data_IF_463393943942
#
_entry.id   IF_463393943942
#
_cell.length_a   1.000
_cell.length_b   1.000
_cell.length_c   1.000
_cell.angle_alpha   90.00
_cell.angle_beta   90.00
_cell.angle_gamma   90.00
#
_symmetry.space_group_name_H-M   'P 1'
#
loop_
_entity.id
_entity.type
_entity.pdbx_description
1 polymer ?
#
# COMPACT_ATOMS: atom_id res chain seq x y z
N UNK A 1 21.87 -2.10 -101.92
CA UNK A 1 22.33 -0.12 -101.92
C UNK A 1 23.17 -0.71 -100.64
N UNK A 2 24.27 -0.02 -100.35
CA UNK A 2 25.34 0.18 -99.50
C UNK A 2 24.77 1.36 -98.97
N UNK A 3 24.95 1.45 -97.35
CA UNK A 3 25.34 2.34 -96.72
C UNK A 3 26.45 2.32 -95.66
N UNK A 4 27.53 2.90 -95.59
CA UNK A 4 28.73 2.90 -94.19
C UNK A 4 28.27 3.70 -93.02
N UNK A 5 28.92 3.32 -91.61
CA UNK A 5 28.96 4.00 -90.76
C UNK A 5 29.05 5.35 -90.20
N UNK A 6 29.22 5.83 -89.55
CA UNK A 6 30.09 6.13 -88.85
C UNK A 6 30.12 5.91 -87.38
N UNK A 7 31.49 5.68 -86.46
CA UNK A 7 31.74 6.40 -85.44
C UNK A 7 31.63 7.04 -84.33
N UNK A 8 31.53 7.40 -83.34
CA UNK A 8 31.59 8.50 -81.30
C UNK A 8 31.33 6.90 -80.62
N UNK A 9 33.03 7.56 -80.14
CA UNK A 9 32.96 7.34 -78.22
C UNK A 9 32.68 8.07 -77.52
N UNK A 10 32.85 8.51 -76.44
CA UNK A 10 32.29 7.48 -75.09
C UNK A 10 31.49 9.00 -74.51
N UNK A 11 30.79 8.71 -73.25
CA UNK A 11 30.20 9.60 -72.19
C UNK A 11 29.38 8.38 -71.48
N UNK A 12 30.49 8.74 -69.71
CA UNK A 12 30.06 8.41 -68.60
C UNK A 12 29.95 9.38 -68.06
N UNK A 13 29.14 10.26 -67.14
CA UNK A 13 28.53 9.22 -65.90
C UNK A 13 27.12 9.54 -65.22
N UNK A 14 26.75 8.96 -64.16
CA UNK A 14 26.60 9.24 -62.96
C UNK A 14 25.91 8.11 -61.97
N UNK A 15 26.26 6.93 -61.79
CA UNK A 15 25.99 5.90 -61.19
C UNK A 15 27.05 6.17 -59.59
N UNK A 16 26.43 7.47 -58.77
CA UNK A 16 27.21 7.40 -57.82
C UNK A 16 26.61 8.67 -56.36
N UNK A 17 25.11 9.11 -57.48
CA UNK A 17 24.58 9.88 -56.01
C UNK A 17 23.58 8.99 -55.23
N UNK A 18 22.81 7.48 -55.48
CA UNK A 18 22.02 6.98 -54.35
C UNK A 18 22.72 6.33 -53.18
N UNK A 19 23.91 5.98 -53.04
CA UNK A 19 24.76 5.14 -52.06
C UNK A 19 25.15 6.25 -50.85
N UNK A 20 25.30 7.66 -51.27
CA UNK A 20 25.87 8.58 -50.39
C UNK A 20 24.32 8.55 -48.96
N UNK A 21 23.17 8.60 -49.55
CA UNK A 21 21.93 9.40 -49.13
C UNK A 21 21.96 8.10 -47.74
N UNK A 22 21.79 6.97 -48.35
CA UNK A 22 21.54 5.51 -47.03
C UNK A 22 22.47 5.77 -45.83
N UNK A 23 23.62 6.23 -46.52
CA UNK A 23 24.95 6.05 -45.27
C UNK A 23 24.58 7.24 -44.95
N UNK A 24 24.56 8.35 -44.86
CA UNK A 24 23.77 9.55 -44.04
C UNK A 24 22.72 9.72 -43.10
N UNK A 25 22.01 8.60 -43.43
CA UNK A 25 20.60 8.07 -42.52
C UNK A 25 20.73 7.10 -41.62
N UNK A 26 21.46 6.42 -42.09
CA UNK A 26 22.32 5.38 -40.98
C UNK A 26 23.16 6.30 -39.75
N UNK A 27 23.91 7.25 -40.11
CA UNK A 27 24.53 8.26 -39.08
C UNK A 27 23.70 9.05 -37.99
N UNK A 28 22.31 9.13 -38.51
CA UNK A 28 21.21 10.11 -37.95
C UNK A 28 20.45 9.02 -37.44
N UNK A 29 19.96 7.94 -38.01
CA UNK A 29 18.87 6.82 -37.59
C UNK A 29 19.95 5.73 -36.11
N UNK A 30 21.35 5.22 -35.75
CA UNK A 30 21.59 4.85 -35.40
C UNK A 30 21.79 5.23 -33.86
N UNK A 31 21.97 6.73 -33.74
CA UNK A 31 22.23 7.48 -32.28
C UNK A 31 20.96 7.57 -32.04
N UNK A 32 19.77 7.79 -33.01
CA UNK A 32 18.60 7.90 -32.36
C UNK A 32 17.74 6.30 -31.84
N UNK A 33 17.87 5.46 -32.51
CA UNK A 33 17.63 3.82 -32.20
C UNK A 33 18.51 3.48 -30.99
N UNK A 34 19.53 4.13 -30.69
CA UNK A 34 20.61 3.77 -29.46
C UNK A 34 20.03 4.14 -28.49
N UNK A 35 19.54 5.68 -28.90
CA UNK A 35 19.25 6.14 -27.49
C UNK A 35 17.73 5.86 -27.34
N UNK A 36 16.77 5.10 -28.43
CA UNK A 36 15.72 5.01 -27.74
C UNK A 36 15.41 3.80 -27.50
N UNK A 37 16.15 2.58 -27.62
CA UNK A 37 16.70 1.51 -27.32
C UNK A 37 16.96 1.61 -25.34
N UNK A 38 17.82 2.57 -25.48
CA UNK A 38 18.06 2.78 -23.58
C UNK A 38 16.93 3.50 -22.96
N UNK A 39 16.12 4.40 -23.63
CA UNK A 39 15.35 4.73 -23.02
C UNK A 39 13.76 3.71 -22.66
N UNK A 40 13.82 2.62 -24.07
CA UNK A 40 12.88 1.28 -23.34
C UNK A 40 12.73 0.60 -22.56
N UNK A 41 14.59 0.14 -22.73
CA UNK A 41 15.15 -0.21 -21.67
C UNK A 41 15.34 -0.36 -20.00
N UNK A 42 15.25 1.33 -20.33
CA UNK A 42 15.12 1.66 -18.55
C UNK A 42 14.00 1.78 -18.32
N UNK A 43 12.84 1.96 -18.97
CA UNK A 43 11.41 2.62 -18.85
C UNK A 43 10.94 0.72 -18.29
N UNK A 44 11.19 -0.11 -18.88
CA UNK A 44 11.13 -1.85 -18.75
C UNK A 44 11.62 -2.47 -17.72
N UNK A 45 13.24 -1.80 -17.64
CA UNK A 45 13.61 -2.63 -16.44
C UNK A 45 13.20 -1.51 -14.94
N UNK A 46 12.48 -0.45 -15.03
CA UNK A 46 11.62 0.64 -14.25
C UNK A 46 10.28 -0.19 -13.74
N UNK A 47 9.18 -0.24 -14.68
CA UNK A 47 8.44 -0.69 -14.60
C UNK A 47 8.56 -2.39 -13.77
N UNK A 48 9.47 -3.14 -13.81
CA UNK A 48 9.77 -4.00 -13.33
C UNK A 48 10.42 -4.12 -11.74
N UNK A 49 10.69 -3.17 -11.46
CA UNK A 49 11.01 -2.10 -10.36
C UNK A 49 9.75 -1.63 -9.40
N UNK A 50 8.80 -1.23 -9.43
CA UNK A 50 7.90 -0.93 -9.37
C UNK A 50 6.77 -1.81 -9.26
N UNK A 51 6.64 -2.63 -8.55
CA UNK A 51 5.60 -3.76 -8.19
C UNK A 51 4.04 -3.30 -8.40
N UNK A 52 3.25 -3.80 -9.69
CA UNK A 52 1.67 -3.23 -8.87
C UNK A 52 1.05 -3.39 -7.38
N UNK A 53 0.18 -2.91 -7.01
CA UNK A 53 0.05 -3.07 -5.44
C UNK A 53 -1.45 -3.93 -5.73
N UNK A 54 -2.36 -3.76 -7.03
CA UNK A 54 -3.27 -4.63 -7.00
C UNK A 54 -2.70 -6.31 -7.60
N UNK A 55 -1.58 -6.46 -7.62
CA UNK A 55 -1.28 -7.74 -7.57
C UNK A 55 -0.93 -8.43 -6.39
N UNK A 56 -1.61 -9.37 -6.08
CA UNK A 56 -2.10 -10.57 -5.33
C UNK A 56 -1.46 -11.03 -4.69
N UNK A 57 -0.04 -11.31 -5.35
CA UNK A 57 1.20 -11.48 -4.61
C UNK A 57 1.90 -10.26 -3.62
N UNK A 58 1.59 -9.01 -4.14
CA UNK A 58 2.78 -8.09 -3.31
C UNK A 58 2.42 -7.64 -2.13
N UNK A 59 3.49 -8.33 -1.47
CA UNK A 59 4.00 -8.27 0.19
C UNK A 59 2.82 -8.87 0.58
N UNK A 60 2.44 -10.24 0.18
CA UNK A 60 1.38 -10.91 0.91
C UNK A 60 1.68 -12.00 1.84
N UNK A 61 1.94 -12.28 2.76
CA UNK A 61 2.17 -12.78 3.83
C UNK A 61 2.36 -14.84 3.28
N UNK A 62 1.59 -14.92 2.41
CA UNK A 62 1.15 -16.38 1.60
C UNK A 62 1.61 -16.55 0.40
N UNK A 63 2.35 -15.75 -0.25
CA UNK A 63 2.78 -15.69 -1.60
C UNK A 63 4.66 -15.52 -2.13
N UNK A 64 4.94 -16.64 -2.31
CA UNK A 64 6.36 -16.60 -2.55
C UNK A 64 6.81 -16.39 -3.68
N UNK A 65 6.22 -15.60 -4.25
CA UNK A 65 6.67 -14.68 -5.60
C UNK A 65 7.98 -13.75 -4.91
N UNK A 66 8.95 -13.43 -6.17
CA UNK A 66 9.51 -11.95 -5.76
C UNK A 66 9.20 -11.47 -5.03
N UNK A 67 7.94 -10.19 -5.39
CA UNK A 67 7.35 -9.47 -4.70
C UNK A 67 6.08 -9.29 -3.51
N UNK A 68 6.15 -10.90 -3.51
CA UNK A 68 5.47 -11.08 -2.18
C UNK A 68 6.47 -11.26 -0.66
N UNK A 69 5.81 -11.52 0.32
CA UNK A 69 6.42 -11.40 1.52
C UNK A 69 6.34 -12.26 2.93
N UNK A 70 6.44 -13.70 2.15
CA UNK A 70 6.24 -14.93 2.72
C UNK A 70 7.68 -14.98 3.90
N UNK A 71 8.53 -15.01 2.96
CA UNK A 71 10.20 -14.89 3.71
C UNK A 71 10.13 -13.85 4.80
N UNK A 72 9.49 -13.11 4.73
CA UNK A 72 9.17 -11.91 6.04
C UNK A 72 8.12 -12.74 7.17
N UNK A 73 7.31 -13.02 6.44
CA UNK A 73 6.21 -13.90 7.30
C UNK A 73 6.65 -15.10 8.67
N UNK A 74 7.65 -15.94 7.93
CA UNK A 74 7.60 -16.78 8.47
C UNK A 74 8.72 -16.76 9.44
N UNK A 75 9.81 -15.69 9.00
CA UNK A 75 10.78 -14.75 10.05
C UNK A 75 10.14 -14.52 11.48
N UNK A 76 9.33 -13.67 11.22
CA UNK A 76 8.39 -13.16 12.17
C UNK A 76 7.89 -14.05 13.14
N UNK A 77 7.13 -15.39 12.66
CA UNK A 77 6.86 -16.39 13.44
C UNK A 77 7.99 -17.17 13.89
N UNK A 78 8.92 -17.49 13.35
CA UNK A 78 10.19 -17.97 13.70
C UNK A 78 11.02 -17.05 15.07
N UNK A 79 10.41 -16.01 15.16
CA UNK A 79 11.22 -14.87 16.16
C UNK A 79 9.93 -14.63 17.18
N UNK A 80 9.08 -15.64 17.74
CA UNK A 80 8.20 -15.91 18.17
C UNK A 80 6.49 -14.64 17.94
N UNK A 81 6.49 -14.03 17.05
CA UNK A 81 5.54 -13.02 16.51
C UNK A 81 4.68 -13.85 16.06
N UNK A 82 3.11 -14.09 16.18
CA UNK A 82 2.09 -13.95 15.60
C UNK A 82 1.79 -13.42 14.25
N UNK A 83 1.62 -14.05 12.94
CA UNK A 83 1.28 -13.27 11.97
C UNK A 83 0.21 -13.65 11.66
N UNK A 84 -1.10 -12.94 11.74
CA UNK A 84 -2.24 -12.48 11.36
C UNK A 84 -2.74 -11.90 10.24
N UNK A 85 -3.13 -13.12 8.89
CA UNK A 85 -3.21 -12.15 7.71
C UNK A 85 -4.64 -11.90 7.69
N UNK A 86 -5.39 -10.69 7.03
CA UNK A 86 -6.63 -10.29 7.08
C UNK A 86 -6.42 -9.96 5.44
N UNK A 87 -7.81 -10.24 4.96
CA UNK A 87 -8.07 -9.77 3.51
C UNK A 87 -9.08 -9.05 3.71
N UNK A 88 -9.77 -8.11 4.41
CA UNK A 88 -10.68 -7.57 4.39
C UNK A 88 -10.10 -6.22 5.54
N UNK A 89 -10.55 -5.22 5.32
CA UNK A 89 -9.80 -3.56 5.75
C UNK A 89 -10.78 -3.94 7.18
N UNK A 90 -11.77 -4.05 7.19
CA UNK A 90 -12.93 -3.90 8.39
C UNK A 90 -12.46 -5.01 9.23
N UNK A 91 -12.16 -6.60 8.65
CA UNK A 91 -11.44 -7.89 9.92
C UNK A 91 -10.20 -7.11 10.39
N UNK A 92 -9.37 -6.82 9.68
CA UNK A 92 -7.49 -6.40 10.51
C UNK A 92 -7.81 -4.78 11.42
N UNK A 93 -8.97 -3.87 11.27
CA UNK A 93 -9.21 -2.78 11.88
C UNK A 93 -9.85 -3.78 13.25
N UNK A 94 -10.78 -4.26 13.38
CA UNK A 94 -11.04 -4.92 14.35
C UNK A 94 -10.53 -5.93 14.94
N UNK A 95 -9.73 -6.57 14.48
CA UNK A 95 -8.30 -7.26 14.94
C UNK A 95 -7.33 -6.92 15.85
N UNK A 96 -6.94 -5.41 15.11
CA UNK A 96 -5.66 -4.51 15.73
C UNK A 96 -6.32 -3.66 16.52
N UNK A 97 -7.85 -3.40 16.56
CA UNK A 97 -8.25 -2.71 17.84
C UNK A 97 -8.11 -3.82 19.41
N UNK A 98 -8.43 -4.50 19.32
CA UNK A 98 -7.77 -5.63 20.29
C UNK A 98 -6.79 -5.18 21.43
N UNK A 99 -5.78 -4.58 20.48
CA UNK A 99 -3.94 -3.77 21.12
C UNK A 99 -3.09 -4.87 21.30
N UNK A 100 -1.86 -4.23 21.41
CA UNK A 100 -0.79 -5.13 21.58
C UNK A 100 -0.52 -5.79 20.02
N UNK A 101 -0.55 -5.28 19.00
CA UNK A 101 -0.14 -5.62 17.85
C UNK A 101 0.78 -4.81 16.74
N UNK A 102 0.69 -5.06 16.14
CA UNK A 102 1.11 -3.73 15.09
C UNK A 102 0.67 -4.16 13.54
N UNK A 103 -0.10 -3.17 12.78
CA UNK A 103 -1.32 -3.46 11.65
C UNK A 103 -0.21 -3.07 10.87
N UNK A 104 0.12 -3.82 10.24
CA UNK A 104 0.48 -3.84 8.71
C UNK A 104 0.40 -3.14 7.80
N UNK A 105 0.11 -2.41 7.09
CA UNK A 105 -0.97 -2.13 5.37
C UNK A 105 -0.01 -1.74 4.46
N UNK A 106 0.42 -2.57 3.73
CA UNK A 106 1.44 -2.70 2.52
C UNK A 106 1.00 -1.80 1.32
N UNK A 107 -0.24 -1.70 1.02
CA UNK A 107 -1.12 -0.81 0.04
C UNK A 107 -2.25 0.16 0.11
N UNK A 108 -2.23 1.21 1.34
CA UNK A 108 -2.56 1.76 2.13
C UNK A 108 -3.77 2.49 0.90
N UNK A 109 -2.71 2.61 -0.13
CA UNK A 109 -4.11 3.59 -1.53
C UNK A 109 -5.23 2.34 -1.61
N UNK A 110 -5.21 1.51 -1.13
CA UNK A 110 -6.67 0.26 -2.21
C UNK A 110 -7.62 0.48 -0.75
N UNK A 111 -7.13 1.47 0.55
CA UNK A 111 -8.52 1.39 1.72
C UNK A 111 -9.13 2.00 1.31
N UNK A 112 -10.69 1.82 1.35
CA UNK A 112 -11.56 3.06 1.27
C UNK A 112 -11.01 4.21 2.30
N UNK A 113 -11.45 5.58 2.50
CA UNK A 113 -10.78 6.93 3.26
C UNK A 113 -11.46 6.87 4.27
N UNK A 114 -12.57 6.06 4.44
CA UNK A 114 -13.08 6.33 6.24
C UNK A 114 -12.44 5.25 6.93
N UNK A 115 -11.51 4.52 6.18
CA UNK A 115 -10.88 3.40 6.96
C UNK A 115 -9.70 3.90 7.40
N UNK A 116 -9.11 4.41 6.46
CA UNK A 116 -8.03 5.45 6.82
C UNK A 116 -7.77 6.50 7.75
N UNK A 117 -9.03 7.15 8.03
CA UNK A 117 -9.62 7.93 9.23
C UNK A 117 -9.70 7.29 10.52
N UNK A 118 -9.90 6.50 10.55
CA UNK A 118 -10.57 4.97 11.75
C UNK A 118 -8.91 4.93 12.17
N UNK A 119 -8.02 5.11 11.20
CA UNK A 119 -6.77 4.86 12.15
C UNK A 119 -6.08 5.34 13.26
N UNK A 120 -6.63 7.07 13.46
CA UNK A 120 -6.36 7.56 14.42
C UNK A 120 -6.75 7.55 15.68
N UNK A 121 -7.59 6.22 15.72
CA UNK A 121 -8.86 5.94 16.97
C UNK A 121 -8.26 4.59 17.19
N UNK A 122 -6.93 3.81 16.94
CA UNK A 122 -6.42 3.12 17.58
C UNK A 122 -5.67 2.62 18.63
N UNK A 123 -5.96 2.14 19.58
CA UNK A 123 -5.09 1.79 20.74
C UNK A 123 -3.49 2.01 20.74
N UNK A 124 -3.56 2.89 21.94
CA UNK A 124 -1.52 3.10 21.92
C UNK A 124 -0.93 1.93 21.76
N UNK A 125 -1.60 0.91 22.21
CA UNK A 125 -0.67 -0.67 22.27
C UNK A 125 -0.66 -1.15 20.81
N UNK A 126 -1.35 -0.61 20.11
CA UNK A 126 -1.68 -1.15 18.55
C UNK A 126 -0.86 0.05 17.90
N UNK A 127 0.86 -0.71 17.22
CA UNK A 127 1.08 0.25 16.34
C UNK A 127 0.47 0.31 14.89
N UNK A 128 0.58 0.94 14.20
CA UNK A 128 -0.16 0.88 12.44
C UNK A 128 1.28 1.61 11.72
N UNK A 129 1.73 0.58 10.92
CA UNK A 129 2.66 0.58 10.10
C UNK A 129 2.39 0.88 8.30
N UNK A 130 2.40 1.92 7.80
CA UNK A 130 1.66 2.35 6.65
C UNK A 130 2.93 2.23 5.11
N UNK A 131 3.15 1.07 4.18
CA UNK A 131 4.09 0.64 3.34
C UNK A 131 3.61 1.84 2.25
N UNK A 132 4.54 2.85 2.41
CA UNK A 132 4.84 3.44 0.83
C UNK A 132 3.66 4.20 0.65
N UNK A 133 3.13 5.21 1.57
CA UNK A 133 1.45 5.64 1.57
C UNK A 133 1.95 7.02 0.53
N UNK A 134 1.07 7.31 -0.25
CA UNK A 134 0.63 8.81 -1.23
C UNK A 134 0.39 10.25 -0.11
N UNK A 135 0.56 11.16 -0.68
CA UNK A 135 -0.09 12.06 0.28
C UNK A 135 -1.46 12.24 -0.09
N UNK A 136 -2.51 11.79 -0.75
CA UNK A 136 -3.27 11.42 -0.57
C UNK A 136 -4.45 10.88 0.41
N UNK A 137 -3.88 9.79 0.65
CA UNK A 137 -3.19 8.43 1.75
C UNK A 137 -3.19 9.43 3.21
N UNK A 138 -1.92 9.70 3.01
CA UNK A 138 -1.66 10.57 4.31
C UNK A 138 -2.13 11.77 4.83
N UNK A 139 -3.24 12.48 3.98
CA UNK A 139 -4.10 13.94 4.28
C UNK A 139 -5.44 13.02 4.68
N UNK A 140 -5.90 11.54 4.18
CA UNK A 140 -7.13 10.85 5.02
C UNK A 140 -7.12 10.35 6.12
N UNK A 141 -5.34 10.04 6.16
CA UNK A 141 -5.77 9.64 7.70
C UNK A 141 -5.43 11.03 9.24
N UNK A 142 -5.39 12.17 8.79
CA UNK A 142 -5.55 13.04 9.66
C UNK A 142 -3.80 13.54 10.34
N UNK A 143 -3.02 12.50 10.20
CA UNK A 143 -2.06 12.80 10.55
C UNK A 143 -1.07 13.54 10.21
N UNK A 144 -0.40 14.63 10.80
CA UNK A 144 0.54 15.53 10.77
C UNK A 144 1.74 14.81 10.02
N UNK A 145 1.81 14.30 9.11
CA UNK A 145 2.89 13.63 7.61
C UNK A 145 2.72 14.30 6.67
N UNK A 146 3.41 14.68 5.66
CA UNK A 146 3.63 14.69 4.23
C UNK A 146 4.82 14.26 3.66
N UNK A 147 4.49 13.56 2.24
CA UNK A 147 5.80 13.59 1.73
C UNK A 147 6.64 14.70 1.29
N UNK A 148 7.63 14.22 1.09
CA UNK A 148 8.70 15.23 0.59
C UNK A 148 9.57 14.66 0.02
N UNK A 149 8.97 14.31 -1.72
CA UNK A 149 9.75 13.91 -2.49
C UNK A 149 10.11 12.14 -2.55
N UNK A 150 9.93 12.36 -3.97
CA UNK A 150 10.11 10.39 -4.51
C UNK A 150 11.31 10.33 -5.18
N UNK A 151 11.82 9.55 -5.00
CA UNK A 151 13.11 9.41 -5.87
C UNK A 151 12.42 8.43 -7.37
N UNK A 152 13.42 7.92 -7.84
CA UNK A 152 13.22 7.26 -8.88
C UNK A 152 13.50 6.05 -9.12
N UNK A 153 14.69 5.53 -8.06
CA UNK A 153 14.93 4.44 -7.43
C UNK A 153 14.91 4.35 -6.09
N UNK A 154 14.70 3.35 -5.10
CA UNK A 154 14.85 3.28 -4.05
C UNK A 154 16.24 3.41 -3.40
N UNK A 155 16.73 4.42 -2.17
CA UNK A 155 17.78 4.24 -2.02
C UNK A 155 18.23 3.41 -0.64
N UNK A 156 19.16 2.67 -0.16
CA UNK A 156 19.84 2.41 0.71
C UNK A 156 20.03 3.44 1.87
N UNK A 157 19.88 3.82 2.50
CA UNK A 157 20.22 4.61 4.01
C UNK A 157 20.62 3.86 5.50
N UNK A 158 21.08 4.84 6.01
CA UNK A 158 21.75 4.02 7.39
C UNK A 158 20.20 4.83 8.42
N UNK A 159 20.33 4.05 9.31
CA UNK A 159 19.11 4.18 10.32
C UNK A 159 19.11 6.11 10.72
N UNK A 160 20.54 5.95 10.98
CA UNK A 160 21.28 7.85 11.37
C UNK A 160 21.07 7.25 12.95
N UNK A 161 21.78 8.50 13.40
CA UNK A 161 22.40 8.34 14.86
C UNK A 161 21.71 9.26 15.79
N UNK A 162 20.64 9.63 15.39
CA UNK A 162 19.60 10.13 16.02
C UNK A 162 17.96 9.31 15.78
N UNK A 163 18.15 7.80 15.48
CA UNK A 163 16.84 7.14 15.22
C UNK A 163 16.69 6.94 16.41
N UNK A 164 14.98 7.07 16.71
CA UNK A 164 14.71 6.68 17.96
C UNK A 164 13.11 5.77 17.50
N UNK A 165 13.05 5.37 16.51
CA UNK A 165 11.75 4.91 16.20
C UNK A 165 12.00 3.10 17.20
N UNK A 166 11.48 2.65 17.50
CA UNK A 166 11.09 1.32 18.06
C UNK A 166 11.42 -0.05 17.57
N UNK A 167 12.65 -0.47 17.49
CA UNK A 167 12.81 -2.01 16.56
C UNK A 167 13.54 -1.68 15.61
N UNK A 168 14.04 0.03 15.06
CA UNK A 168 14.69 0.27 14.43
C UNK A 168 16.29 0.82 14.87
N UNK A 169 16.85 0.76 16.34
CA UNK A 169 17.47 1.43 16.97
C UNK A 169 18.71 0.29 16.98
N UNK A 170 19.37 0.51 16.20
CA UNK A 170 21.15 -0.23 15.84
C UNK A 170 20.59 -1.48 14.57
N UNK A 171 19.71 -1.13 13.83
CA UNK A 171 19.58 -1.66 12.76
C UNK A 171 20.55 -0.90 11.57
N UNK A 172 21.14 -2.13 10.71
CA UNK A 172 22.05 -1.15 9.63
C UNK A 172 20.97 -0.65 8.38
N UNK A 173 22.34 -0.62 7.67
CA UNK A 173 21.97 0.20 6.29
C UNK A 173 20.60 -0.62 5.60
N UNK A 174 19.48 0.12 4.90
CA UNK A 174 18.07 -0.89 4.48
C UNK A 174 17.67 -0.03 3.21
N UNK A 175 16.77 -0.52 2.11
CA UNK A 175 16.37 0.20 0.92
C UNK A 175 14.68 1.19 1.33
N UNK A 176 15.28 1.92 2.82
CA UNK A 176 13.37 2.33 3.14
C UNK A 176 13.31 3.75 2.60
N UNK A 177 14.69 4.09 1.77
CA UNK A 177 14.52 5.40 1.46
C UNK A 177 13.90 5.91 -0.30
N UNK A 178 12.89 5.56 -0.81
CA UNK A 178 12.17 5.74 -2.14
C UNK A 178 11.34 7.30 -2.29
N UNK A 179 10.44 7.33 -1.09
CA UNK A 179 9.76 8.38 -0.72
C UNK A 179 10.36 9.11 0.68
N UNK A 180 10.83 10.28 0.84
CA UNK A 180 10.86 10.73 2.26
C UNK A 180 9.81 11.31 2.15
N UNK A 181 9.80 11.50 3.63
CA UNK A 181 8.03 11.74 4.75
C UNK A 181 8.86 12.92 6.07
N UNK A 182 8.59 13.86 6.08
CA UNK A 182 8.40 15.22 7.18
C UNK A 182 6.92 15.52 7.57
N UNK A 183 7.20 16.17 8.90
CA UNK A 183 6.04 16.42 9.87
C UNK A 183 5.75 18.00 8.97
N UNK A 184 4.06 18.02 9.12
CA UNK A 184 3.90 19.44 9.04
C UNK A 184 4.42 20.28 9.66
N UNK A 185 5.05 21.51 9.55
CA UNK A 185 5.09 22.41 10.31
C UNK A 185 4.80 22.62 11.98
N UNK A 186 3.34 22.52 12.43
CA UNK A 186 2.76 22.44 13.49
C UNK A 186 3.00 21.11 14.62
N UNK A 187 3.76 20.55 13.66
CA UNK A 187 3.89 18.96 14.92
C UNK A 187 5.34 19.51 15.65
N UNK A 188 5.26 18.65 17.09
CA UNK A 188 6.01 19.06 17.65
C UNK A 188 7.54 17.85 17.94
N UNK A 189 7.44 16.96 17.61
CA UNK A 189 8.02 15.87 17.39
C UNK A 189 8.60 14.59 16.48
N UNK A 190 10.08 14.85 15.96
CA UNK A 190 10.20 14.71 14.72
C UNK A 190 11.15 13.48 14.97
N UNK A 191 10.71 12.35 14.94
CA UNK A 191 11.27 10.71 14.98
C UNK A 191 11.41 10.46 13.37
N UNK A 192 12.17 10.81 12.64
CA UNK A 192 12.65 10.64 11.43
C UNK A 192 13.93 9.61 11.79
N UNK A 193 14.23 8.30 10.30
CA UNK A 193 15.29 7.46 10.71
C UNK A 193 15.58 7.04 8.86
N UNK A 194 15.90 6.57 8.30
CA UNK A 194 17.17 6.68 7.10
C UNK A 194 16.64 7.62 6.01
N UNK A 195 17.38 8.97 6.68
CA UNK A 195 16.93 10.45 5.85
C UNK A 195 15.52 10.50 5.37
N UNK A 196 14.73 10.51 6.06
CA UNK A 196 13.35 10.42 5.81
C UNK A 196 12.00 9.26 5.20
N UNK A 197 12.92 7.97 4.93
CA UNK A 197 12.39 7.27 4.66
C UNK A 197 11.73 6.11 5.72
N UNK A 198 11.60 6.94 7.19
CA UNK A 198 10.95 6.30 8.19
C UNK A 198 10.91 7.31 8.74
N UNK A 199 9.85 7.47 9.28
CA UNK A 199 8.92 8.52 10.04
C UNK A 199 7.69 7.92 10.95
N UNK A 200 7.79 7.94 12.68
CA UNK A 200 7.14 7.59 13.22
C UNK A 200 6.27 8.67 13.82
N UNK A 201 5.05 8.91 13.68
CA UNK A 201 3.93 9.91 14.42
C UNK A 201 3.37 9.38 15.43
N UNK A 202 2.57 10.57 16.57
CA UNK A 202 1.93 10.31 17.64
C UNK A 202 0.59 11.18 17.16
N UNK A 203 -0.38 10.47 17.07
CA UNK A 203 -1.72 11.73 16.84
C UNK A 203 -2.70 10.87 17.16
N UNK A 204 -3.23 12.08 17.96
CA UNK A 204 -4.68 11.25 18.89
C UNK A 204 -4.23 10.31 20.18
N UNK A 205 -4.77 8.38 19.95
CA UNK A 205 -4.28 7.82 20.86
C UNK A 205 -3.46 7.16 19.74
N UNK A 206 -3.49 6.92 18.28
CA UNK A 206 -3.15 6.17 17.70
C UNK A 206 -1.19 6.38 17.46
N UNK A 207 -0.62 5.33 17.77
CA UNK A 207 0.60 5.27 16.65
C UNK A 207 1.35 5.06 15.44
N UNK A 208 1.87 5.86 14.25
CA UNK A 208 1.89 5.66 12.78
C UNK A 208 3.30 5.75 13.16
N UNK A 209 3.73 4.48 11.99
CA UNK A 209 4.74 4.37 11.21
C UNK A 209 4.75 4.44 9.50
N UNK A 210 5.19 5.27 9.26
CA UNK A 210 5.25 5.27 7.75
C UNK A 210 6.55 5.13 7.60
N UNK A 211 6.64 4.20 5.97
CA UNK A 211 8.09 3.19 5.64
C UNK A 211 7.84 3.78 4.11
N UNK A 212 8.91 4.67 3.53
CA UNK A 212 9.16 4.80 2.38
C UNK A 212 9.55 4.00 0.73
N UNK A 213 9.09 2.75 1.11
CA UNK A 213 9.44 1.96 0.33
C UNK A 213 8.94 0.34 0.66
N UNK A 214 8.27 0.08 -0.14
CA UNK A 214 8.39 -1.52 -0.18
C UNK A 214 9.36 -2.90 0.05
N UNK A 215 10.43 -1.97 -0.12
CA UNK A 215 11.45 -2.95 -0.75
C UNK A 215 11.72 -3.98 0.29
N UNK A 216 12.16 -3.34 1.65
CA UNK A 216 12.56 -4.35 2.74
C UNK A 216 11.77 -5.23 2.83
N UNK A 217 10.40 -5.04 2.74
CA UNK A 217 9.56 -6.38 2.85
C UNK A 217 9.11 -6.95 1.82
N UNK A 218 9.81 -7.18 0.72
CA UNK A 218 9.90 -7.81 -0.49
C UNK A 218 10.34 -9.40 -0.38
N UNK A 219 10.32 -10.58 -0.89
CA UNK A 219 11.20 -11.88 -0.77
C UNK A 219 12.12 -11.83 -1.72
N UNK A 220 12.49 -10.51 -2.71
CA UNK A 220 13.41 -10.57 -3.43
C UNK A 220 14.58 -10.12 -2.94
N UNK A 221 14.20 -9.00 -2.24
CA UNK A 221 14.76 -7.76 -1.71
C UNK A 221 15.31 -8.16 -0.05
N UNK A 222 14.63 -9.19 0.75
CA UNK A 222 14.92 -9.29 2.13
C UNK A 222 16.06 -9.66 2.57
N UNK A 223 16.51 -10.36 1.98
CA UNK A 223 18.16 -10.68 1.83
C UNK A 223 19.26 -9.55 1.35
N UNK A 224 18.72 -8.96 0.66
CA UNK A 224 20.17 -7.84 0.89
C UNK A 224 20.04 -6.65 1.98
N UNK A 225 21.17 -5.62 1.60
CA UNK A 225 21.68 -4.89 3.18
C UNK A 225 21.74 -5.86 4.52
N UNK A 226 20.67 -4.59 5.70
CA UNK A 226 19.86 -5.06 6.26
C UNK A 226 18.41 -5.40 6.62
N UNK A 227 17.72 -5.67 5.17
CA UNK A 227 16.17 -5.33 5.09
C UNK A 227 15.46 -6.23 6.24
N UNK A 228 15.79 -7.36 6.38
CA UNK A 228 15.64 -8.48 7.31
C UNK A 228 15.35 -7.79 8.45
N UNK A 229 16.27 -7.68 9.29
CA UNK A 229 16.48 -6.75 10.45
C UNK A 229 15.83 -5.91 10.98
N UNK A 230 15.93 -5.03 9.80
CA UNK A 230 15.21 -3.49 9.44
C UNK A 230 13.31 -4.54 9.74
N UNK A 231 12.89 -4.99 8.86
CA UNK A 231 11.25 -5.60 8.84
C UNK A 231 11.16 -6.46 9.84
N UNK A 232 12.03 -7.16 10.44
CA UNK A 232 11.69 -7.62 11.80
C UNK A 232 11.55 -6.98 12.89
N UNK A 233 12.83 -6.35 13.10
CA UNK A 233 12.91 -4.98 14.17
C UNK A 233 11.37 -3.79 13.95
N UNK A 234 10.86 -3.71 12.99
CA UNK A 234 10.20 -2.23 12.88
C UNK A 234 8.81 -3.47 12.99
N UNK A 235 8.46 -4.18 12.58
CA UNK A 235 7.02 -5.15 12.84
C UNK A 235 7.54 -5.95 13.93
N UNK A 236 7.96 -6.66 14.77
CA UNK A 236 7.90 -7.80 15.55
C UNK A 236 7.94 -6.88 16.91
N UNK A 237 7.89 -5.41 17.26
CA UNK A 237 8.02 -5.00 18.48
C UNK A 237 7.01 -5.40 19.55
N UNK A 238 5.88 -6.22 19.09
CA UNK A 238 4.57 -6.53 19.33
C UNK A 238 4.76 -8.14 19.23
N UNK A 239 3.76 -8.30 19.84
CA UNK A 239 4.08 -9.90 20.02
C UNK A 239 2.94 -10.89 18.53
N UNK A 240 1.98 -9.93 18.24
CA UNK A 240 1.60 -9.98 16.90
C UNK A 240 1.38 -8.80 15.73
N UNK A 241 1.05 -9.25 14.84
CA UNK A 241 1.45 -7.96 13.28
C UNK A 241 -0.12 -8.82 12.76
N UNK A 242 -0.76 -7.89 12.96
CA UNK A 242 -1.66 -7.85 12.22
C UNK A 242 -1.57 -7.55 10.70
N UNK A 243 -2.01 -8.62 9.71
CA UNK A 243 -1.14 -8.06 8.10
C UNK A 243 -2.33 -7.73 6.92
N UNK A 244 -2.66 -6.51 6.68
CA UNK A 244 -3.54 -6.55 5.45
C UNK A 244 -3.49 -6.91 4.45
N UNK A 245 -3.77 -7.81 3.75
CA UNK A 245 -3.65 -8.09 2.72
C UNK A 245 -4.70 -8.15 1.48
N UNK A 246 -4.95 -6.75 0.90
CA UNK A 246 -5.73 -6.20 0.18
C UNK A 246 -4.97 -5.71 -1.11
N UNK A 247 -5.60 -6.71 -2.50
CA UNK A 247 -5.22 -5.94 -3.58
C UNK A 247 -6.13 -5.29 -4.43
N UNK A 248 -7.17 -5.33 -3.85
CA UNK A 248 -8.35 -4.25 -5.06
C UNK A 248 -8.80 -3.62 -4.16
N UNK A 249 -9.15 -1.78 -4.49
CA UNK A 249 -10.07 -1.08 -3.56
C UNK A 249 -11.06 -1.90 -3.12
N UNK A 250 -11.57 -1.25 -1.69
CA UNK A 250 -13.02 -2.32 -0.87
C UNK A 250 -13.55 -0.95 -1.29
N UNK A 251 -14.95 -1.18 -1.21
CA UNK A 251 -15.98 -0.39 -0.51
C UNK A 251 -16.11 -0.28 0.78
N UNK A 252 -16.05 1.06 0.81
CA UNK A 252 -16.60 1.68 2.02
C UNK A 252 -17.30 1.05 2.87
N UNK A 253 -16.96 1.48 4.48
CA UNK A 253 -17.72 0.48 5.72
C UNK A 253 -19.09 0.62 5.59
N UNK A 254 -20.14 -0.43 5.77
CA UNK A 254 -21.98 -0.19 5.93
C UNK A 254 -21.91 0.71 7.16
N UNK A 255 -22.53 1.95 6.50
CA UNK A 255 -23.15 2.62 7.95
C UNK A 255 -24.42 2.44 7.79
N UNK A 256 -25.36 1.26 8.95
CA UNK A 256 -26.65 1.41 9.20
C UNK A 256 -27.33 2.51 9.91
N UNK A 257 -27.76 3.61 8.76
CA UNK A 257 -28.65 4.59 9.61
C UNK A 257 -29.05 4.74 10.54
N UNK A 258 -29.47 3.25 11.03
CA UNK A 258 -30.89 3.09 11.99
C UNK A 258 -29.83 2.37 13.42
N UNK A 259 -28.41 2.37 13.00
CA UNK A 259 -27.75 1.32 14.18
C UNK A 259 -27.65 2.46 15.41
N UNK A 260 -28.27 1.76 16.62
CA UNK A 260 -28.14 2.60 17.82
C UNK A 260 -27.06 2.74 18.36
N UNK A 261 -26.34 3.71 19.24
CA UNK A 261 -25.00 4.03 19.53
C UNK A 261 -25.01 3.23 21.14
N UNK A 262 -24.12 2.00 20.97
CA UNK A 262 -24.26 1.52 22.14
C UNK A 262 -23.93 -0.10 22.48
N UNK A 263 -23.50 -0.72 21.43
CA UNK A 263 -22.69 -1.93 21.38
C UNK A 263 -21.41 -2.32 21.00
N UNK A 264 -20.68 -1.84 21.65
CA UNK A 264 -19.34 -2.29 21.53
C UNK A 264 -18.57 -2.40 20.35
N UNK A 265 -19.41 -2.18 18.58
CA UNK A 265 -18.35 -1.94 17.91
C UNK A 265 -18.93 -0.92 16.80
N UNK A 266 -18.04 0.10 16.52
CA UNK A 266 -18.36 1.13 15.69
C UNK A 266 -19.01 0.73 14.50
N UNK A 267 -20.42 1.24 13.97
CA UNK A 267 -21.47 0.17 13.27
C UNK A 267 -20.23 0.35 11.94
N UNK A 268 -19.24 1.20 11.83
CA UNK A 268 -18.24 1.18 10.01
C UNK A 268 -17.36 -0.22 10.28
N UNK A 269 -17.43 -1.18 11.06
CA UNK A 269 -16.79 -2.45 10.94
C UNK A 269 -17.12 -3.44 11.04
N UNK A 270 -18.49 -3.39 10.30
CA UNK A 270 -19.26 -4.55 9.63
C UNK A 270 -18.92 -4.98 8.32
N UNK A 271 -18.73 -6.66 7.97
CA UNK A 271 -18.07 -6.94 6.49
C UNK A 271 -19.09 -6.09 5.66
N UNK A 272 -19.04 -5.92 4.19
CA UNK A 272 -19.63 -5.82 3.24
C UNK A 272 -20.01 -7.22 2.55
N UNK A 273 -20.93 -7.83 2.68
CA UNK A 273 -21.69 -9.44 2.28
C UNK A 273 -21.87 -9.07 1.06
N UNK A 274 -20.84 -9.43 0.22
CA UNK A 274 -21.18 -9.83 -1.72
C UNK A 274 -22.69 -10.37 -1.56
N UNK A 275 -23.17 -10.05 -2.58
CA UNK A 275 -24.98 -10.34 -3.09
C UNK A 275 -24.75 -11.43 -3.57
N UNK A 276 -24.78 -12.79 -2.78
CA UNK A 276 -25.24 -14.02 -3.05
C UNK A 276 -26.90 -14.03 -3.25
N UNK A 277 -27.83 -14.27 -4.34
CA UNK A 277 -29.05 -14.19 -4.28
C UNK A 277 -29.75 -15.48 -3.63
N UNK A 278 -30.89 -15.08 -2.87
CA UNK A 278 -31.70 -15.98 -1.89
C UNK A 278 -32.95 -15.28 -1.84
N UNK A 279 -34.00 -15.43 -2.55
CA UNK A 279 -35.13 -15.13 -2.33
C UNK A 279 -36.22 -15.58 -0.90
N UNK A 280 -36.79 -14.90 -0.13
CA UNK A 280 -37.71 -15.08 0.76
C UNK A 280 -38.96 -14.38 0.76
N UNK A 281 -39.87 -15.13 0.16
CA UNK A 281 -41.54 -13.90 0.63
C UNK A 281 -41.34 -14.19 2.05
N UNK A 282 -42.60 -13.16 2.65
CA UNK A 282 -42.75 -12.90 4.05
C UNK A 282 -43.96 -11.91 4.43
N UNK A 283 -44.89 -11.74 3.35
CA UNK A 283 -45.95 -11.53 3.79
C UNK A 283 -46.43 -11.62 5.35
N UNK A 284 -46.55 -10.93 6.78
CA UNK A 284 -46.88 -11.10 7.93
C UNK A 284 -47.42 -9.23 8.47
N UNK A 285 -47.95 -8.93 8.29
CA UNK A 285 -48.37 -7.49 8.92
C UNK A 285 -49.80 -7.75 9.88
N UNK A 286 -49.09 -7.67 11.24
CA UNK A 286 -49.51 -7.53 13.20
C UNK A 286 -49.97 -6.50 13.14
N UNK A 287 -51.12 -6.16 13.40
CA UNK A 287 -51.56 -4.64 13.88
C UNK A 287 -51.49 -4.71 15.28
N UNK A 288 -50.71 -4.32 15.60
CA UNK A 288 -50.80 -3.90 17.28
C UNK A 288 -52.35 -2.55 17.31
N UNK A 289 -53.14 -2.14 17.85
CA UNK A 289 -53.08 -1.59 19.12
C UNK A 289 -54.52 -1.73 20.21
N UNK A 290 -54.17 -2.17 21.39
CA UNK A 290 -55.49 -2.11 21.92
C UNK A 290 -55.83 -0.81 22.54
N UNK A 291 -56.82 -0.31 22.44
CA UNK A 291 -57.55 0.81 23.45
C UNK A 291 -57.77 0.78 24.81
N UNK A 292 -57.30 1.13 25.46
CA UNK A 292 -57.66 1.09 27.28
C UNK A 292 -59.14 1.83 27.31
N UNK A 293 -60.40 1.51 28.13
CA UNK A 293 -61.33 2.31 28.51
C UNK A 293 -61.60 0.80 29.24
N UNK A 294 -62.47 0.37 31.18
CA UNK A 294 -62.31 1.61 32.29
C UNK A 294 -62.97 0.83 33.02
N UNK A 295 -62.97 1.38 34.25
CA UNK A 295 -63.77 1.11 35.62
C UNK A 295 -64.32 -0.43 35.98
N UNK A 296 -64.13 -0.12 37.24
CA UNK A 296 -64.49 -1.36 37.80
C UNK A 296 -63.94 -1.56 39.39
N UNK A 297 -63.78 -1.15 40.19
CA UNK A 297 -65.11 -1.05 41.72
C UNK A 297 -64.73 -2.43 42.00
N UNK A 298 -64.48 -2.07 43.49
CA UNK A 298 -64.59 -3.31 44.09
C UNK A 298 -63.81 -4.06 45.32
N UNK A 299 -63.43 -3.69 46.85
CA UNK A 299 -63.58 -4.28 48.01
C UNK A 299 -63.00 -6.05 47.85
N UNK A 300 -62.41 -6.76 48.82
CA UNK A 300 -61.81 -7.62 48.40
C UNK A 300 -60.34 -7.87 49.92
N UNK A 301 -61.18 -7.50 51.24
CA UNK A 301 -60.19 -8.26 52.22
C UNK A 301 -59.94 -9.89 51.93
N UNK A 302 -58.49 -10.09 53.15
CA UNK A 302 -58.57 -11.62 53.48
C UNK A 302 -57.31 -12.05 53.57
N UNK A 303 -56.32 -11.97 54.09
CA UNK A 303 -55.14 -12.96 54.69
C UNK A 303 -54.16 -13.63 53.46
#
# INVERSE_FOLDING_TARGET
MTVLSPEHAPATPAASAAVKKKRRWHRVAIPFTALLVLIVTTVVLHAVEEPDKEDPAFLSPVHDASIGASGLARRLEESGVRVQRETRTSDALLSAYQGNATLLIPAPELMHADYLAMLASMPNTTRVVLVEPDGGVLRRTGAPIVADGTRWATAVAAAGAACRVEGLVGAGDAAARRTAYRFTPEAVQEQFCYEGGVLRARFEDGEFTVVGSADPFRNDRLGEHDNAAFALGLLGTRPRVVWLDVHTEEPGPLVDPNATPGEAVPPSMAPGGGSGDGGGSGDGSGQGNGEGQGEGQGEGSGS
#
